data_IF_897003037266
#
_entry.id   IF_897003037266
#
_cell.length_a   1.000
_cell.length_b   1.000
_cell.length_c   1.000
_cell.angle_alpha   90.00
_cell.angle_beta   90.00
_cell.angle_gamma   90.00
#
_symmetry.space_group_name_H-M   'P 1'
#
loop_
_entity.id
_entity.type
_entity.pdbx_description
1 polymer ?
#
# COMPACT_ATOMS: atom_id res chain seq x y z
N UNK A 1 -51.65 -18.53 -4.09
CA UNK A 1 -49.82 -18.56 -3.93
C UNK A 1 -49.47 -18.55 -5.47
N UNK A 2 -48.76 -17.58 -5.33
CA UNK A 2 -47.99 -17.20 -7.03
C UNK A 2 -46.67 -17.53 -6.76
N UNK A 3 -46.44 -17.98 -7.49
CA UNK A 3 -44.82 -19.01 -7.42
C UNK A 3 -43.92 -17.74 -8.42
N UNK A 4 -43.12 -16.96 -6.93
CA UNK A 4 -42.03 -16.12 -7.21
C UNK A 4 -40.77 -16.95 -7.71
N UNK A 5 -40.57 -16.84 -9.50
CA UNK A 5 -39.94 -17.45 -9.74
C UNK A 5 -38.69 -16.71 -9.42
N UNK A 6 -37.40 -17.11 -8.92
CA UNK A 6 -36.02 -16.65 -8.78
C UNK A 6 -35.58 -16.51 -10.34
N UNK A 7 -35.20 -15.97 -10.90
CA UNK A 7 -34.89 -15.30 -11.94
C UNK A 7 -32.84 -15.55 -11.72
N UNK A 8 -32.33 -15.94 -12.84
CA UNK A 8 -30.63 -16.45 -12.76
C UNK A 8 -30.38 -15.48 -11.63
N UNK A 9 -29.57 -15.45 -10.71
CA UNK A 9 -28.57 -14.49 -9.86
C UNK A 9 -27.34 -14.66 -10.58
N UNK A 10 -27.13 -13.62 -11.48
CA UNK A 10 -25.74 -13.29 -11.89
C UNK A 10 -24.92 -13.71 -11.06
N UNK A 11 -24.18 -14.70 -10.32
CA UNK A 11 -22.87 -14.76 -9.86
C UNK A 11 -21.57 -14.34 -10.41
N UNK A 12 -21.56 -12.77 -9.84
CA UNK A 12 -20.52 -11.76 -9.79
C UNK A 12 -19.40 -12.90 -9.40
N UNK A 13 -18.21 -13.67 -10.54
CA UNK A 13 -17.01 -14.47 -9.62
C UNK A 13 -16.32 -13.26 -9.24
N UNK A 14 -16.32 -13.73 -8.23
CA UNK A 14 -15.52 -12.80 -7.24
C UNK A 14 -13.88 -14.02 -7.84
N UNK A 15 -13.31 -12.77 -9.07
CA UNK A 15 -11.97 -12.86 -9.19
C UNK A 15 -10.89 -12.81 -8.16
N UNK A 16 -10.86 -13.95 -7.67
CA UNK A 16 -9.61 -14.94 -6.79
C UNK A 16 -8.38 -14.49 -7.35
N UNK A 17 -7.81 -13.38 -7.16
CA UNK A 17 -6.20 -12.93 -7.54
C UNK A 17 -5.54 -14.72 -6.93
N UNK A 18 -5.17 -15.62 -7.80
CA UNK A 18 -4.31 -16.12 -7.32
C UNK A 18 -3.00 -16.32 -6.51
N UNK A 19 -2.54 -14.37 -6.73
CA UNK A 19 -1.28 -14.19 -6.10
C UNK A 19 -1.44 -13.94 -5.07
N UNK A 20 -3.00 -13.37 -4.29
CA UNK A 20 -2.96 -13.02 -3.08
C UNK A 20 -2.74 -13.92 -1.35
N UNK A 21 -2.38 -14.88 -2.15
CA UNK A 21 -1.58 -16.22 -1.41
C UNK A 21 0.05 -15.58 -1.11
N UNK A 22 0.87 -15.27 -2.36
CA UNK A 22 2.13 -14.44 -1.84
C UNK A 22 2.22 -13.38 -0.22
N UNK A 23 1.04 -12.64 -0.77
CA UNK A 23 1.06 -11.85 0.43
C UNK A 23 0.85 -12.23 1.76
N UNK A 24 -0.15 -13.51 1.85
CA UNK A 24 -0.37 -13.43 3.31
C UNK A 24 1.01 -15.23 3.44
N UNK A 25 1.40 -15.03 2.91
CA UNK A 25 2.95 -16.05 3.12
C UNK A 25 3.64 -15.11 3.59
N UNK A 26 3.66 -13.38 3.19
CA UNK A 26 4.83 -12.18 2.94
C UNK A 26 4.19 -11.64 3.73
N UNK A 27 3.61 -11.44 4.99
CA UNK A 27 3.02 -10.34 5.64
C UNK A 27 4.10 -9.19 5.95
N UNK A 28 3.90 -8.17 6.01
CA UNK A 28 4.61 -7.20 6.45
C UNK A 28 4.14 -7.11 8.41
N UNK A 29 5.73 -7.61 8.70
CA UNK A 29 6.20 -7.56 9.96
C UNK A 29 6.92 -6.38 10.45
N UNK A 30 7.14 -5.58 9.90
CA UNK A 30 7.94 -4.24 10.24
C UNK A 30 9.20 -4.51 9.67
N UNK A 31 10.12 -5.62 9.57
CA UNK A 31 11.36 -5.76 9.01
C UNK A 31 12.00 -6.00 7.90
N UNK A 32 10.55 -6.63 7.16
CA UNK A 32 10.83 -6.63 5.83
C UNK A 32 9.98 -6.10 4.42
N UNK A 33 10.16 -4.48 4.62
CA UNK A 33 9.34 -3.99 4.15
C UNK A 33 9.60 -4.05 2.48
N UNK A 34 11.04 -4.03 2.27
CA UNK A 34 11.58 -4.15 0.56
C UNK A 34 11.07 -5.01 -0.09
N UNK A 35 11.06 -6.42 0.86
CA UNK A 35 10.68 -7.68 0.30
C UNK A 35 8.93 -7.32 0.08
N UNK A 36 8.11 -7.38 1.22
CA UNK A 36 6.74 -6.75 0.65
C UNK A 36 6.67 -5.97 -0.13
N UNK A 37 7.09 -4.81 -0.20
CA UNK A 37 6.34 -3.80 -1.48
C UNK A 37 6.96 -4.66 -2.81
N UNK A 38 7.69 -5.58 -2.86
CA UNK A 38 8.02 -6.30 -3.91
C UNK A 38 6.77 -6.87 -4.51
N UNK A 39 6.63 -7.84 -3.67
CA UNK A 39 4.99 -8.84 -3.53
C UNK A 39 4.17 -7.98 -3.23
N UNK A 40 3.66 -6.67 -3.12
CA UNK A 40 2.52 -5.84 -3.10
C UNK A 40 2.47 -5.70 -4.70
N UNK A 41 3.62 -5.22 -5.17
CA UNK A 41 3.89 -4.38 -6.59
C UNK A 41 2.93 -5.79 -7.68
N UNK A 42 3.69 -7.22 -7.60
CA UNK A 42 3.23 -7.90 -8.14
C UNK A 42 2.00 -8.18 -8.18
N UNK A 43 1.67 -8.33 -6.72
CA UNK A 43 -0.14 -8.66 -7.00
C UNK A 43 -1.06 -7.19 -7.82
N UNK A 44 -0.61 -6.29 -7.23
CA UNK A 44 -1.37 -5.02 -7.73
C UNK A 44 -1.17 -4.84 -9.33
N UNK A 45 0.40 -5.03 -9.75
CA UNK A 45 0.16 -5.24 -11.32
C UNK A 45 -0.45 -6.49 -12.34
N UNK A 46 -0.17 -7.64 -11.52
CA UNK A 46 -1.62 -8.39 -12.33
C UNK A 46 -3.12 -7.75 -12.60
N UNK A 47 -3.08 -7.46 -11.55
CA UNK A 47 -4.74 -6.58 -11.55
C UNK A 47 -4.32 -5.25 -12.57
N UNK A 48 -3.43 -4.31 -12.93
CA UNK A 48 -3.25 -3.29 -13.97
C UNK A 48 -3.60 -1.80 -12.55
N UNK A 49 -3.35 -2.17 -11.32
CA UNK A 49 -3.61 -1.59 -10.21
C UNK A 49 -2.47 -0.86 -9.28
N UNK A 50 -1.30 -1.07 -9.81
CA UNK A 50 -0.13 -0.80 -9.35
C UNK A 50 0.64 1.08 -8.97
N UNK A 51 -0.37 1.91 -10.22
CA UNK A 51 -0.66 3.10 -10.31
C UNK A 51 -1.25 4.13 -9.28
N UNK A 52 -1.90 2.86 -8.46
CA UNK A 52 -2.60 3.62 -7.34
C UNK A 52 -1.72 3.95 -5.80
N UNK A 53 -0.56 3.35 -5.84
CA UNK A 53 0.20 2.98 -4.88
C UNK A 53 0.99 5.07 -4.96
N UNK A 54 1.44 5.16 -6.41
CA UNK A 54 2.30 6.18 -6.61
C UNK A 54 1.81 7.76 -6.60
N UNK A 55 0.41 7.27 -7.02
CA UNK A 55 -0.49 9.19 -7.22
C UNK A 55 -1.35 8.83 -6.16
N UNK A 56 -1.83 10.12 -5.86
CA UNK A 56 -2.44 10.68 -4.60
C UNK A 56 -4.02 10.55 -5.45
N UNK A 57 -4.99 10.29 -4.94
CA UNK A 57 -6.42 10.48 -5.05
C UNK A 57 -6.80 11.29 -5.76
N UNK A 58 -7.53 11.82 -7.24
CA UNK A 58 -7.34 13.02 -7.78
C UNK A 58 -8.92 13.71 -7.00
N UNK A 59 -8.52 14.73 -5.98
CA UNK A 59 -9.06 15.13 -5.15
C UNK A 59 -10.67 16.29 -5.27
N UNK A 60 -10.60 16.45 -6.85
CA UNK A 60 -11.54 17.05 -7.41
C UNK A 60 -12.00 16.67 -9.22
N UNK A 61 -13.36 16.27 -9.23
CA UNK A 61 -13.57 16.69 -10.59
C UNK A 61 -12.85 17.83 -11.58
N UNK A 62 -12.12 17.59 -12.74
CA UNK A 62 -11.48 19.08 -13.35
C UNK A 62 -12.58 19.21 -14.10
N UNK A 63 -12.33 20.95 -13.53
CA UNK A 63 -13.60 21.60 -14.54
C UNK A 63 -13.75 21.41 -15.58
N UNK A 64 -13.08 20.68 -16.84
CA UNK A 64 -13.10 20.43 -18.25
C UNK A 64 -14.46 19.33 -18.58
N UNK A 65 -15.27 19.34 -17.75
CA UNK A 65 -16.28 18.08 -18.20
C UNK A 65 -17.34 18.49 -18.93
N UNK A 66 -17.08 19.23 -19.52
CA UNK A 66 -18.12 19.93 -20.74
C UNK A 66 -18.15 18.79 -21.87
N UNK A 67 -17.08 18.35 -22.42
CA UNK A 67 -17.18 17.82 -23.41
C UNK A 67 -16.88 16.83 -23.74
N UNK A 68 -16.47 15.80 -22.50
CA UNK A 68 -15.83 14.01 -22.81
C UNK A 68 -16.41 13.61 -21.70
N UNK A 69 -17.49 13.68 -21.46
CA UNK A 69 -18.18 13.52 -19.53
C UNK A 69 -18.09 12.38 -18.88
N UNK A 70 -18.66 10.93 -19.80
CA UNK A 70 -18.66 10.14 -19.98
C UNK A 70 -17.65 8.99 -19.71
N UNK A 71 -16.20 9.48 -20.14
CA UNK A 71 -14.93 8.36 -20.35
C UNK A 71 -14.26 9.34 -19.29
N UNK A 72 -14.50 10.06 -18.77
CA UNK A 72 -13.88 10.95 -17.75
C UNK A 72 -14.38 10.47 -16.37
N UNK A 73 -15.68 10.81 -16.39
CA UNK A 73 -16.04 10.10 -14.78
C UNK A 73 -16.48 8.38 -14.74
N UNK A 74 -15.98 7.91 -15.71
CA UNK A 74 -16.15 6.25 -16.01
C UNK A 74 -14.28 5.97 -15.42
N UNK A 75 -13.73 7.00 -15.50
CA UNK A 75 -11.99 6.44 -15.55
C UNK A 75 -12.11 7.01 -13.66
N UNK A 76 -12.77 8.51 -13.02
CA UNK A 76 -12.90 8.95 -12.08
C UNK A 76 -13.22 7.59 -11.38
N UNK A 77 -14.51 7.08 -11.58
CA UNK A 77 -15.02 6.21 -10.64
C UNK A 77 -14.15 4.51 -10.89
N UNK A 78 -13.54 4.23 -11.71
CA UNK A 78 -12.18 3.20 -12.07
C UNK A 78 -11.74 3.53 -10.88
N UNK A 79 -10.60 4.56 -10.44
CA UNK A 79 -9.70 5.06 -9.54
C UNK A 79 -10.51 5.26 -8.13
N UNK A 80 -11.52 5.32 -8.06
CA UNK A 80 -11.93 5.15 -6.80
C UNK A 80 -12.25 3.24 -6.53
N UNK A 81 -12.72 2.93 -7.60
CA UNK A 81 -12.77 1.42 -6.81
C UNK A 81 -11.53 0.75 -6.52
N UNK A 82 -10.66 0.76 -7.50
CA UNK A 82 -9.46 0.09 -7.47
C UNK A 82 -8.66 0.68 -6.62
N UNK A 83 -8.91 1.72 -6.28
CA UNK A 83 -8.04 2.43 -4.72
C UNK A 83 -8.81 1.84 -3.60
N UNK A 84 -10.19 1.63 -3.78
CA UNK A 84 -10.56 0.65 -1.96
C UNK A 84 -10.18 -0.69 -2.28
N UNK A 85 -9.98 -1.05 -3.37
CA UNK A 85 -9.93 -2.16 -3.35
C UNK A 85 -7.87 -2.55 -2.94
N UNK A 86 -6.69 -1.56 -3.53
CA UNK A 86 -5.39 -1.75 -3.21
C UNK A 86 -5.73 -1.52 -1.78
N UNK A 87 -6.45 -0.33 -0.87
CA UNK A 87 -6.23 -0.23 0.39
C UNK A 87 -6.27 -1.27 1.10
N UNK A 88 -7.86 -2.46 0.92
CA UNK A 88 -8.22 -3.43 1.19
C UNK A 88 -6.63 -4.47 1.24
N UNK A 89 -6.70 -4.59 0.09
CA UNK A 89 -5.13 -5.21 0.03
C UNK A 89 -3.70 -5.17 0.66
N UNK A 90 -3.87 -3.67 0.56
CA UNK A 90 -2.35 -3.07 1.71
C UNK A 90 -2.51 -3.72 3.05
N UNK A 91 -3.75 -3.24 3.85
CA UNK A 91 -4.18 -3.43 4.94
C UNK A 91 -4.18 -5.18 5.48
N UNK A 92 -4.91 -6.02 4.32
CA UNK A 92 -4.93 -7.37 4.64
C UNK A 92 -3.34 -8.24 4.54
N UNK A 93 -2.51 -7.49 4.08
CA UNK A 93 -1.02 -8.14 3.89
C UNK A 93 -0.33 -7.68 5.01
N UNK A 94 -0.58 -6.74 5.82
CA UNK A 94 -0.02 -6.72 7.02
C UNK A 94 -0.12 -7.84 8.50
N UNK A 95 0.68 -7.74 8.82
CA UNK A 95 0.40 -8.62 10.87
C UNK A 95 -0.51 -7.95 11.16
N UNK A 96 -0.95 -8.49 12.14
CA UNK A 96 -2.79 -7.66 12.85
C UNK A 96 -2.14 -6.62 13.58
N UNK A 97 -0.71 -6.28 14.13
CA UNK A 97 -0.18 -5.80 15.31
C UNK A 97 -0.03 -4.44 14.35
N UNK A 98 0.32 -4.52 13.10
CA UNK A 98 0.67 -3.44 12.24
C UNK A 98 -0.81 -2.98 11.34
N UNK A 99 -1.40 -3.89 10.68
CA UNK A 99 -2.66 -3.41 10.09
C UNK A 99 -3.41 -2.36 11.32
N UNK A 100 -3.20 -2.83 12.41
CA UNK A 100 -4.00 -1.70 13.49
C UNK A 100 -3.80 -0.19 13.67
N UNK A 101 -2.15 -0.36 13.15
CA UNK A 101 -2.10 1.44 13.25
C UNK A 101 -2.22 2.10 12.10
N UNK A 102 -2.50 1.50 10.74
CA UNK A 102 -2.63 1.42 9.63
C UNK A 102 -4.64 1.80 8.92
N UNK A 103 -5.32 1.32 9.85
CA UNK A 103 -6.68 0.90 9.75
C UNK A 103 -7.20 2.36 9.55
N UNK A 104 -6.92 3.48 10.25
CA UNK A 104 -7.63 4.81 10.52
C UNK A 104 -6.95 5.46 9.02
N UNK A 105 -6.24 5.18 8.22
CA UNK A 105 -5.62 6.27 7.23
C UNK A 105 -6.71 5.61 6.17
N UNK A 106 -7.18 7.09 5.49
CA UNK A 106 -8.42 7.07 4.09
C UNK A 106 -7.69 6.85 3.29
N UNK A 107 -6.76 6.80 2.76
CA UNK A 107 -6.14 6.58 1.69
C UNK A 107 -4.69 5.82 1.76
N UNK A 108 -4.75 5.10 0.46
CA UNK A 108 -3.57 4.18 0.17
C UNK A 108 -1.99 5.23 0.04
N UNK A 109 -2.04 5.82 -0.63
CA UNK A 109 -1.20 7.14 -0.43
C UNK A 109 -0.61 7.61 1.02
N UNK A 110 -1.34 8.31 1.87
CA UNK A 110 -0.58 8.20 3.03
C UNK A 110 0.34 7.00 3.96
N UNK A 111 -0.32 5.74 3.53
CA UNK A 111 -0.33 4.52 4.09
C UNK A 111 1.40 4.47 3.96
N UNK A 112 1.20 4.48 2.75
CA UNK A 112 2.64 3.57 1.64
C UNK A 112 3.63 5.15 1.57
N UNK A 113 3.47 6.53 1.65
CA UNK A 113 4.40 7.36 2.17
C UNK A 113 4.87 7.31 3.74
N UNK A 114 4.06 7.27 4.47
CA UNK A 114 4.62 7.20 5.99
C UNK A 114 5.45 6.08 5.84
N UNK A 115 5.21 5.01 5.01
CA UNK A 115 5.72 3.69 5.67
C UNK A 115 7.10 4.08 5.19
N UNK A 116 6.94 4.06 3.57
CA UNK A 116 8.68 4.68 2.84
C UNK A 116 9.43 5.21 3.65
N UNK A 117 8.88 6.26 4.84
CA UNK A 117 9.56 7.23 5.47
C UNK A 117 10.08 6.60 7.22
N UNK A 118 9.38 5.60 7.59
CA UNK A 118 9.96 4.93 8.57
C UNK A 118 10.72 3.85 8.20
N UNK A 119 10.76 3.06 6.88
CA UNK A 119 11.22 1.48 6.95
C UNK A 119 12.17 1.75 5.74
N UNK A 120 12.30 2.78 4.91
CA UNK A 120 13.18 2.86 4.01
C UNK A 120 14.33 4.17 4.44
N UNK A 121 14.16 5.04 5.26
CA UNK A 121 15.21 5.73 5.79
C UNK A 121 16.05 4.77 7.25
N UNK A 122 16.75 4.48 6.33
CA UNK A 122 17.38 3.92 7.85
C UNK A 122 17.81 4.93 9.21
N UNK A 123 17.32 4.08 9.72
CA UNK A 123 16.20 4.76 11.03
C UNK A 123 17.68 5.26 11.63
N UNK A 124 17.05 7.16 11.93
CA UNK A 124 17.75 7.94 12.61
C UNK A 124 18.02 7.44 13.95
N UNK A 125 17.72 6.40 14.74
CA UNK A 125 17.46 6.24 16.14
C UNK A 125 18.47 4.98 15.99
N UNK A 126 19.16 4.50 15.25
CA UNK A 126 19.92 3.11 15.03
C UNK A 126 20.98 3.86 14.41
N UNK A 127 21.21 5.07 14.02
CA UNK A 127 22.17 5.32 13.38
C UNK A 127 22.93 6.59 14.54
N UNK A 128 22.11 7.43 15.10
CA UNK A 128 22.63 8.17 16.53
C UNK A 128 23.99 7.23 17.35
N UNK A 129 23.31 6.48 18.10
CA UNK A 129 24.14 5.36 18.66
C UNK A 129 25.36 4.91 17.88
N UNK A 130 25.11 3.94 16.97
CA UNK A 130 26.08 3.65 16.27
C UNK A 130 27.42 4.31 15.70
N UNK A 131 27.27 5.92 14.90
CA UNK A 131 27.84 6.36 14.84
C UNK A 131 28.66 7.16 15.83
N UNK A 132 27.87 7.52 16.91
CA UNK A 132 28.67 8.09 17.91
C UNK A 132 29.44 7.13 18.47
N UNK A 133 29.01 5.70 18.81
CA UNK A 133 30.43 4.18 18.78
C UNK A 133 31.49 4.65 18.14
N UNK A 134 31.47 4.97 16.71
CA UNK A 134 32.14 4.72 15.48
C UNK A 134 33.27 5.61 15.51
N UNK A 135 32.42 7.02 16.09
CA UNK A 135 33.82 8.00 16.16
C UNK A 135 34.10 8.64 17.65
N UNK A 136 33.58 7.61 18.27
CA UNK A 136 33.92 7.89 19.78
C UNK A 136 35.50 6.84 20.05
N UNK A 137 35.18 5.99 18.68
CA UNK A 137 36.38 4.96 18.94
C UNK A 137 37.78 5.09 18.35
N UNK A 138 37.15 6.57 17.55
CA UNK A 138 38.73 7.04 16.60
C UNK A 138 39.16 7.68 17.02
N UNK A 139 39.20 8.10 18.90
CA UNK A 139 39.75 8.94 19.13
C UNK A 139 40.37 8.54 20.55
N UNK A 140 40.64 7.21 20.67
CA UNK A 140 41.72 6.96 21.76
C UNK A 140 43.06 5.99 21.36
N UNK A 141 43.22 6.17 20.31
CA UNK A 141 44.37 5.31 19.42
C UNK A 141 45.56 6.57 19.08
N UNK A 142 45.71 7.40 20.37
CA UNK A 142 46.53 8.45 20.15
C UNK A 142 46.96 9.12 21.05
N UNK A 143 47.04 8.39 22.37
CA UNK A 143 47.69 9.26 23.87
C UNK A 143 49.10 9.00 23.49
N UNK A 144 49.93 9.71 23.17
CA UNK A 144 51.61 9.83 23.14
C UNK A 144 52.26 10.98 23.16
N UNK A 145 52.94 12.35 23.83
CA UNK A 145 53.15 12.25 25.21
C UNK A 145 53.20 13.74 25.36
#
# INVERSE_FOLDING_TARGET
MENFSCGPQAQEKMSHNPLNSILEANKFDGTNYLNWLRNLRIVLDFENQTYVLDKSLPQTLPERFLLGERLTFNKFTQWHEDSRKVHSIVLSSMSNGIQKQYERYENVWSIMHHMKELYTVPNRIIRYPVMKVFFGARMIEGSSI
#
